data_IF_439717610713
#
_entry.id   IF_439717610713
#
_cell.length_a   1.000
_cell.length_b   1.000
_cell.length_c   1.000
_cell.angle_alpha   90.00
_cell.angle_beta   90.00
_cell.angle_gamma   90.00
#
_symmetry.space_group_name_H-M   'P 1'
#
loop_
_entity.id
_entity.type
_entity.pdbx_description
1 polymer ?
#
# COMPACT_ATOMS: atom_id res chain seq x y z
N UNK A 1 2.54 19.13 8.48
CA UNK A 1 2.56 18.13 9.70
C UNK A 1 1.85 16.49 8.74
N UNK A 2 3.12 15.62 9.43
CA UNK A 2 2.35 14.15 9.08
C UNK A 2 1.61 13.46 9.60
N UNK A 3 0.97 12.61 9.15
CA UNK A 3 0.13 11.62 9.90
C UNK A 3 1.06 10.87 11.34
N UNK A 4 2.41 10.77 11.15
CA UNK A 4 2.96 10.04 12.30
C UNK A 4 3.15 11.05 13.73
N UNK A 5 3.08 12.31 13.00
CA UNK A 5 3.37 13.46 14.42
C UNK A 5 2.06 13.42 15.00
N UNK A 6 0.95 13.48 13.91
CA UNK A 6 -0.40 13.53 14.79
C UNK A 6 -1.09 12.80 15.47
N UNK A 7 -0.49 11.56 15.02
CA UNK A 7 -0.30 10.15 16.31
C UNK A 7 -0.57 10.38 17.52
N UNK A 8 0.82 10.97 17.51
CA UNK A 8 1.72 11.56 18.96
C UNK A 8 1.42 12.44 19.93
N UNK A 9 0.12 13.58 19.34
CA UNK A 9 -0.74 14.35 20.01
C UNK A 9 -2.12 13.70 20.57
N UNK A 10 -2.79 13.58 19.18
CA UNK A 10 -4.40 12.54 19.95
C UNK A 10 -4.29 10.81 19.75
N UNK A 11 -4.42 10.27 21.08
CA UNK A 11 -4.63 8.75 21.11
C UNK A 11 -5.80 8.56 20.05
N UNK A 12 -6.88 9.21 19.61
CA UNK A 12 -8.19 8.84 19.22
C UNK A 12 -7.76 8.80 17.53
N UNK A 13 -6.69 8.97 17.22
CA UNK A 13 -6.07 9.32 15.60
C UNK A 13 -5.47 7.79 15.42
N UNK A 14 -4.25 7.57 16.72
CA UNK A 14 -3.84 6.67 17.12
C UNK A 14 -4.38 5.42 17.05
N UNK A 15 -5.67 5.21 17.40
CA UNK A 15 -6.74 3.83 17.36
C UNK A 15 -7.30 3.81 15.89
N UNK A 16 -7.69 4.94 15.25
CA UNK A 16 -8.01 5.05 13.58
C UNK A 16 -6.92 4.13 13.57
N UNK A 17 -5.70 4.97 13.72
CA UNK A 17 -4.61 4.22 12.86
C UNK A 17 -4.00 2.69 13.03
N UNK A 18 -4.29 2.08 13.96
CA UNK A 18 -3.91 1.03 14.67
C UNK A 18 -5.52 0.07 14.41
N UNK A 19 -6.51 0.34 14.19
CA UNK A 19 -7.83 -0.49 13.42
C UNK A 19 -7.42 -0.09 12.24
N UNK A 20 -6.78 0.01 11.45
CA UNK A 20 -6.75 -0.04 9.69
C UNK A 20 -6.15 -1.91 9.58
N UNK A 21 -7.10 -2.64 8.94
CA UNK A 21 -6.40 -3.58 8.41
C UNK A 21 -5.01 -3.33 6.85
N UNK A 22 -3.94 -2.72 6.93
CA UNK A 22 -3.26 -2.94 5.99
C UNK A 22 -2.24 -3.80 5.66
N UNK A 23 -2.66 -4.02 4.57
CA UNK A 23 -1.71 -5.75 3.87
C UNK A 23 -0.27 -5.41 3.84
N UNK A 24 0.20 -4.13 3.44
CA UNK A 24 1.74 -4.76 3.32
C UNK A 24 2.44 -3.76 4.10
N UNK A 25 3.72 -3.75 3.73
CA UNK A 25 4.73 -2.64 4.35
C UNK A 25 4.63 -1.20 4.10
N UNK A 26 4.69 -1.15 2.74
CA UNK A 26 4.59 -0.32 1.93
C UNK A 26 3.52 0.42 2.15
N UNK A 27 2.07 -0.08 1.83
CA UNK A 27 1.22 0.67 2.61
C UNK A 27 1.21 1.54 4.05
N UNK A 28 1.71 0.41 4.99
CA UNK A 28 1.63 0.81 6.44
C UNK A 28 2.49 2.43 6.15
N UNK A 29 4.08 2.03 5.97
CA UNK A 29 4.93 3.50 5.57
C UNK A 29 3.67 4.42 4.83
N UNK A 30 3.44 4.40 3.86
CA UNK A 30 2.83 5.09 3.18
C UNK A 30 2.07 5.90 4.62
N UNK A 31 0.70 5.66 4.66
CA UNK A 31 -0.10 5.71 5.82
C UNK A 31 0.69 6.75 6.85
N UNK A 32 1.44 6.17 7.47
CA UNK A 32 2.50 6.97 8.39
C UNK A 32 3.15 8.63 7.32
N UNK A 33 3.59 8.45 6.52
CA UNK A 33 4.16 9.50 5.40
C UNK A 33 3.23 10.39 5.59
N UNK A 34 1.44 9.99 5.74
CA UNK A 34 0.24 11.10 4.87
C UNK A 34 0.53 12.33 5.29
N UNK A 35 0.46 13.57 4.19
CA UNK A 35 0.20 14.96 4.61
C UNK A 35 -0.74 15.19 5.03
N UNK A 36 -0.74 16.37 5.75
CA UNK A 36 -2.15 17.18 5.77
C UNK A 36 -2.60 17.89 4.85
N UNK A 37 -3.89 17.60 4.16
CA UNK A 37 -4.54 18.01 2.84
C UNK A 37 -5.45 19.42 3.44
N UNK A 38 -4.46 20.56 3.10
CA UNK A 38 -5.14 21.97 3.31
C UNK A 38 -6.31 22.31 2.10
N UNK A 39 -6.54 21.54 1.18
CA UNK A 39 -7.06 22.24 -0.16
C UNK A 39 -8.36 20.78 -0.16
N UNK A 40 -9.47 21.95 0.06
CA UNK A 40 -10.58 21.35 -0.36
C UNK A 40 -11.18 20.02 -1.79
N UNK A 41 -10.24 20.52 -2.75
CA UNK A 41 -10.06 19.24 -3.79
C UNK A 41 -9.31 18.13 -3.81
N UNK A 42 -8.07 18.51 -2.49
CA UNK A 42 -7.24 17.00 -2.63
C UNK A 42 -7.86 16.39 -1.27
N UNK A 43 -9.18 16.53 -0.18
CA UNK A 43 -10.11 15.84 0.40
C UNK A 43 -10.95 15.34 -0.20
N UNK A 44 -11.53 15.84 -1.12
CA UNK A 44 -12.42 15.70 -2.21
C UNK A 44 -11.99 14.03 -3.21
N UNK A 45 -10.71 14.46 -3.86
CA UNK A 45 -10.53 13.43 -4.38
C UNK A 45 -10.07 11.73 -3.58
N UNK A 46 -9.47 12.41 -2.09
CA UNK A 46 -9.06 11.22 -1.02
C UNK A 46 -10.54 10.47 -0.95
N UNK A 47 -11.40 11.07 -0.97
CA UNK A 47 -12.88 10.88 -0.55
C UNK A 47 -13.75 9.92 -1.69
N UNK A 48 -13.30 10.45 -2.98
CA UNK A 48 -13.70 9.89 -4.29
C UNK A 48 -13.27 8.28 -4.54
N UNK A 49 -12.07 8.27 -3.63
CA UNK A 49 -11.79 7.07 -4.06
C UNK A 49 -11.50 5.74 -3.18
N UNK A 50 -12.03 5.92 -1.91
CA UNK A 50 -12.58 5.88 -0.59
C UNK A 50 -14.29 5.02 -1.63
N UNK A 51 -15.15 6.04 -2.18
CA UNK A 51 -16.55 5.66 -2.08
C UNK A 51 -16.09 5.04 -3.51
N UNK A 52 -15.10 4.68 -4.52
CA UNK A 52 -15.18 3.81 -5.40
C UNK A 52 -14.71 2.64 -4.65
N UNK A 53 -13.99 2.71 -4.08
CA UNK A 53 -13.74 0.58 -3.22
C UNK A 53 -15.00 0.72 -2.80
N UNK A 54 -15.32 1.27 -1.97
CA UNK A 54 -17.16 0.93 -0.98
C UNK A 54 -18.22 0.61 -1.83
N UNK A 55 -18.29 1.31 -3.24
CA UNK A 55 -19.48 0.68 -4.43
C UNK A 55 -19.20 -0.39 -5.03
N UNK A 56 -17.68 -1.23 -4.91
CA UNK A 56 -17.28 -2.09 -5.35
C UNK A 56 -17.78 -3.39 -4.05
N UNK A 57 -17.68 -2.77 -3.08
CA UNK A 57 -18.11 -3.88 -1.86
C UNK A 57 -19.49 -4.23 -1.70
N UNK A 58 -20.35 -3.36 -2.40
CA UNK A 58 -22.00 -3.38 -2.21
C UNK A 58 -22.10 -4.44 -3.16
N UNK A 59 -20.84 -5.26 -4.16
CA UNK A 59 -21.60 -6.60 -4.57
C UNK A 59 -20.52 -7.33 -4.23
N UNK A 60 -21.03 -9.24 -4.48
CA UNK A 60 -20.07 -10.01 -3.72
C UNK A 60 -19.00 -10.20 -4.71
N UNK A 61 -19.13 -10.39 -5.91
CA UNK A 61 -18.30 -10.31 -6.94
C UNK A 61 -17.02 -8.73 -6.92
N UNK A 62 -17.10 -7.80 -6.91
CA UNK A 62 -16.52 -6.65 -5.77
C UNK A 62 -15.88 -7.07 -4.69
N UNK A 63 -16.50 -7.78 -3.74
CA UNK A 63 -15.94 -8.00 -2.31
C UNK A 63 -14.72 -9.16 -2.71
N UNK A 64 -15.03 -10.21 -3.67
CA UNK A 64 -13.92 -11.18 -3.92
C UNK A 64 -13.03 -10.69 -4.20
N UNK A 65 -13.08 -9.50 -5.67
CA UNK A 65 -12.06 -9.10 -5.81
C UNK A 65 -11.35 -8.09 -4.99
N UNK A 66 -11.87 -7.57 -4.39
CA UNK A 66 -11.12 -6.56 -3.34
C UNK A 66 -10.38 -7.47 -2.29
N UNK A 67 -10.77 -8.30 -1.98
CA UNK A 67 -10.07 -10.01 -1.29
C UNK A 67 -8.95 -10.53 -1.80
N UNK A 68 -9.23 -10.59 -3.22
CA UNK A 68 -8.04 -11.32 -3.80
C UNK A 68 -6.95 -9.74 -3.92
N UNK A 69 -7.32 -8.75 -4.11
CA UNK A 69 -6.04 -8.00 -4.07
C UNK A 69 -5.39 -7.92 -2.78
N UNK A 70 -6.09 -7.80 -1.75
CA UNK A 70 -5.71 -7.62 -0.48
C UNK A 70 -4.41 -8.61 -0.32
N UNK A 71 -5.05 -10.50 -0.50
CA UNK A 71 -4.31 -11.02 -0.87
C UNK A 71 -2.91 -10.97 -1.70
N UNK A 72 -3.08 -10.10 -2.47
CA UNK A 72 -1.25 -9.94 -3.51
C UNK A 72 -0.47 -8.93 -2.56
N UNK A 73 -1.37 -7.75 -2.32
CA UNK A 73 -0.33 -6.61 -1.57
C UNK A 73 -0.09 -7.35 -0.31
N UNK A 74 -0.64 -7.87 0.33
CA UNK A 74 0.26 -9.07 1.48
C UNK A 74 1.37 -9.30 1.34
N UNK A 75 1.52 -9.42 -0.09
CA UNK A 75 2.96 -9.96 -0.42
C UNK A 75 3.90 -9.21 -1.07
N UNK A 76 3.19 -7.94 -0.97
CA UNK A 76 4.34 -6.81 -1.82
C UNK A 76 5.36 -6.37 -0.72
N UNK A 77 6.02 -6.79 -0.75
CA UNK A 77 7.73 -6.15 -0.18
C UNK A 77 8.01 -4.77 -0.20
N UNK A 78 8.86 -3.88 0.32
CA UNK A 78 9.08 -2.84 0.38
C UNK A 78 11.15 -2.99 0.22
N UNK A 79 10.68 -2.66 -1.75
CA UNK A 79 12.39 -2.72 -2.20
C UNK A 79 12.69 -1.63 -2.50
N UNK A 80 12.00 -0.10 -1.94
CA UNK A 80 12.34 1.21 -2.26
C UNK A 80 14.00 1.19 -2.64
N UNK A 81 14.65 0.46 -1.88
CA UNK A 81 16.03 1.19 -1.78
C UNK A 81 16.68 0.29 -3.40
N UNK A 82 16.06 -1.10 -3.38
CA UNK A 82 16.25 -1.90 -4.92
C UNK A 82 15.99 -0.61 -5.92
N UNK A 83 14.53 -0.62 -5.95
CA UNK A 83 14.29 0.50 -7.18
C UNK A 83 14.84 1.76 -7.08
N UNK A 84 15.34 2.68 -6.07
CA UNK A 84 15.89 3.88 -6.01
C UNK A 84 16.97 3.54 -7.35
N UNK A 85 17.75 2.47 -6.58
CA UNK A 85 19.52 2.03 -7.39
C UNK A 85 18.97 1.55 -8.91
N UNK A 86 18.11 1.52 -9.18
CA UNK A 86 18.21 1.42 -10.72
C UNK A 86 17.48 2.74 -11.52
N UNK A 87 18.14 3.77 -10.75
CA UNK A 87 18.04 5.01 -11.32
C UNK A 87 19.54 5.51 -11.27
N UNK A 88 20.76 5.12 -10.59
CA UNK A 88 22.09 4.87 -10.62
C UNK A 88 22.66 4.37 -11.51
N UNK A 89 24.33 4.14 -11.51
CA UNK A 89 25.29 3.18 -11.91
C UNK A 89 25.75 2.27 -10.88
N UNK A 90 24.68 1.03 -11.02
CA UNK A 90 24.83 -0.17 -9.85
C UNK A 90 24.96 -1.35 -10.47
N UNK A 91 25.54 -2.09 -10.43
CA UNK A 91 25.13 -3.35 -10.88
C UNK A 91 24.05 -4.35 -9.13
N UNK A 92 23.07 -5.10 -9.82
CA UNK A 92 22.16 -5.89 -8.82
C UNK A 92 22.98 -7.13 -9.25
N UNK A 93 22.69 -7.75 -7.79
CA UNK A 93 22.91 -8.69 -7.28
C UNK A 93 21.71 -9.62 -8.12
N UNK A 94 21.72 -11.38 -7.46
CA UNK A 94 20.70 -12.11 -7.53
C UNK A 94 19.24 -11.83 -6.84
N UNK A 95 19.95 -11.25 -5.51
CA UNK A 95 18.72 -11.46 -4.57
C UNK A 95 17.87 -10.01 -5.18
N UNK A 96 18.47 -8.60 -5.65
CA UNK A 96 17.97 -7.48 -5.91
C UNK A 96 16.84 -7.69 -7.47
N UNK A 97 17.56 -8.54 -8.32
CA UNK A 97 17.11 -9.41 -9.75
C UNK A 97 15.91 -9.96 -9.42
N UNK A 98 16.05 -10.59 -8.24
CA UNK A 98 14.74 -11.69 -7.93
C UNK A 98 13.93 -10.66 -7.16
N UNK A 99 13.91 -9.94 -6.53
CA UNK A 99 13.08 -9.06 -5.91
C UNK A 99 12.48 -7.92 -6.64
N UNK A 100 13.05 -7.06 -7.70
CA UNK A 100 12.78 -7.10 -9.11
C UNK A 100 11.69 -7.72 -10.05
N UNK A 101 12.13 -8.85 -10.40
CA UNK A 101 11.04 -10.21 -10.79
C UNK A 101 10.00 -9.71 -10.50
N UNK A 102 10.18 -10.66 -8.99
CA UNK A 102 8.83 -11.19 -8.12
C UNK A 102 7.71 -9.68 -8.21
N UNK A 103 8.28 -8.12 -8.16
CA UNK A 103 7.27 -7.36 -7.94
C UNK A 103 7.02 -7.07 -8.90
N UNK A 104 7.55 -6.86 -10.32
CA UNK A 104 6.97 -6.61 -11.92
C UNK A 104 6.01 -7.73 -11.86
N UNK A 105 6.19 -9.22 -11.91
CA UNK A 105 5.28 -10.08 -11.81
C UNK A 105 4.16 -9.52 -10.89
N UNK A 106 4.31 -9.52 -9.76
CA UNK A 106 2.93 -9.55 -8.71
C UNK A 106 2.46 -7.69 -9.53
N UNK A 107 3.07 -6.85 -9.83
CA UNK A 107 2.24 -5.87 -10.11
C UNK A 107 1.33 -6.26 -11.47
N UNK A 108 2.29 -7.35 -12.54
CA UNK A 108 1.07 -7.13 -13.34
C UNK A 108 0.05 -8.14 -13.52
N UNK A 109 0.27 -9.09 -12.38
CA UNK A 109 -1.29 -9.82 -11.95
C UNK A 109 -2.53 -8.84 -11.14
N UNK A 110 -1.61 -7.58 -10.61
CA UNK A 110 -2.35 -6.60 -9.82
C UNK A 110 -3.09 -5.87 -10.85
N UNK A 111 -2.47 -5.53 -11.96
CA UNK A 111 -2.91 -4.14 -12.77
C UNK A 111 -4.45 -4.51 -13.75
N UNK A 112 -4.83 -5.66 -13.98
CA UNK A 112 -6.54 -5.84 -14.33
C UNK A 112 -7.26 -6.13 -13.02
N UNK A 113 -6.64 -6.65 -12.17
CA UNK A 113 -7.82 -6.11 -10.80
C UNK A 113 -7.76 -4.94 -10.07
N UNK A 114 -6.95 -3.96 -10.35
CA UNK A 114 -7.02 -2.66 -9.56
C UNK A 114 -7.83 -1.95 -10.96
N UNK A 115 -7.44 -2.08 -12.43
CA UNK A 115 -8.04 -1.33 -13.91
C UNK A 115 -9.60 -1.20 -13.85
N UNK A 116 -10.17 -2.55 -13.74
CA UNK A 116 -11.49 -3.12 -14.00
C UNK A 116 -12.43 -2.77 -12.71
N UNK A 117 -11.75 -2.45 -11.48
CA UNK A 117 -12.42 -1.50 -10.31
C UNK A 117 -12.51 -0.10 -10.63
N UNK A 118 -11.44 0.83 -11.74
CA UNK A 118 -11.14 1.96 -11.69
C UNK A 118 -10.01 2.58 -9.97
N UNK A 119 -10.02 1.47 -9.25
CA UNK A 119 -9.17 1.48 -8.42
C UNK A 119 -8.20 2.31 -8.39
N UNK A 120 -7.29 1.73 -9.23
CA UNK A 120 -5.84 2.90 -9.31
C UNK A 120 -5.38 2.00 -11.33
N UNK A 121 -4.46 3.02 -11.90
CA UNK A 121 -3.76 2.45 -13.15
C UNK A 121 -2.29 1.92 -12.70
N UNK A 122 -2.13 0.80 -12.53
CA UNK A 122 -0.40 0.59 -12.66
C UNK A 122 -0.19 0.39 -14.12
N UNK A 123 1.45 0.86 -14.22
CA UNK A 123 1.94 1.11 -15.24
C UNK A 123 2.63 -0.27 -15.55
N UNK A 124 3.15 -0.44 -17.02
CA UNK A 124 3.14 -2.08 -17.47
C UNK A 124 4.88 -2.22 -17.26
N UNK A 125 4.53 -2.96 -16.90
CA UNK A 125 6.17 -3.98 -16.41
C UNK A 125 6.25 -5.34 -17.26
N UNK A 126 5.72 -5.45 -18.10
CA UNK A 126 6.03 -6.69 -18.53
C UNK A 126 7.28 -6.94 -19.23
N UNK A 127 7.85 -5.46 -19.62
CA UNK A 127 9.27 -5.68 -20.47
C UNK A 127 10.39 -5.66 -19.48
N UNK A 128 10.24 -5.42 -17.83
CA UNK A 128 10.63 -5.84 -16.44
C UNK A 128 10.98 -7.74 -16.83
N UNK A 129 9.63 -8.00 -16.72
CA UNK A 129 9.18 -9.25 -16.20
C UNK A 129 10.04 -10.65 -17.48
N UNK A 130 9.73 -9.81 -19.48
CA UNK A 130 10.36 -10.58 -19.99
C UNK A 130 12.39 -10.48 -20.14
N UNK A 131 12.41 -9.42 -19.99
CA UNK A 131 14.03 -9.36 -19.45
C UNK A 131 14.20 -9.82 -18.11
N UNK A 132 13.76 -10.29 -17.25
CA UNK A 132 14.25 -11.11 -16.23
C UNK A 132 13.89 -12.33 -16.08
N UNK A 133 13.06 -13.04 -16.97
CA UNK A 133 12.39 -14.54 -17.39
C UNK A 133 12.58 -14.86 -19.06
N UNK A 134 13.65 -14.68 -19.52
CA UNK A 134 13.93 -14.82 -20.94
C UNK A 134 13.10 -16.58 -21.66
N UNK A 135 12.90 -17.02 -20.45
CA UNK A 135 12.29 -18.51 -20.86
C UNK A 135 10.69 -18.32 -20.81
N UNK A 136 10.02 -17.28 -20.39
CA UNK A 136 8.66 -17.08 -20.23
C UNK A 136 8.13 -18.36 -18.92
N UNK A 137 8.79 -18.63 -17.99
CA UNK A 137 8.54 -19.57 -17.28
C UNK A 137 7.23 -18.85 -16.02
N UNK A 138 7.10 -17.54 -16.06
CA UNK A 138 6.87 -16.65 -14.70
C UNK A 138 6.87 -17.27 -13.47
N UNK A 139 8.23 -17.57 -13.14
CA UNK A 139 7.96 -18.60 -11.43
C UNK A 139 8.89 -17.25 -10.71
N UNK A 140 8.47 -17.41 -9.57
CA UNK A 140 9.08 -16.12 -8.35
C UNK A 140 10.37 -16.50 -8.46
N UNK A 141 11.47 -17.16 -9.14
CA UNK A 141 12.72 -17.18 -8.70
C UNK A 141 13.63 -16.72 -9.85
N UNK A 142 15.13 -15.78 -9.96
CA UNK A 142 15.87 -15.94 -10.51
C UNK A 142 17.11 -16.15 -9.98
N UNK A 143 17.52 -17.05 -11.24
CA UNK A 143 19.10 -17.31 -11.98
C UNK A 143 19.38 -16.59 -12.94
N UNK A 144 20.77 -16.41 -12.87
CA UNK A 144 21.14 -16.75 -15.01
C UNK A 144 21.19 -17.53 -15.79
N UNK A 145 19.99 -17.45 -16.29
CA UNK A 145 19.19 -18.58 -17.24
C UNK A 145 20.48 -18.84 -18.51
N UNK A 146 20.35 -19.43 -18.93
CA UNK A 146 21.22 -20.37 -20.44
C UNK A 146 20.55 -19.37 -21.29
N UNK A 147 19.49 -19.36 -21.56
CA UNK A 147 18.61 -18.40 -22.18
C UNK A 147 19.36 -17.37 -22.81
N UNK A 148 20.13 -16.83 -21.41
CA UNK A 148 20.75 -15.22 -21.63
C UNK A 148 22.42 -14.86 -22.75
N UNK A 149 22.89 -16.24 -22.31
CA UNK A 149 24.27 -16.60 -23.53
C UNK A 149 24.34 -18.16 -23.76
N UNK A 150 24.52 -18.62 -25.06
CA UNK A 150 24.80 -19.62 -25.39
C UNK A 150 25.96 -20.12 -24.98
N UNK A 151 27.00 -19.13 -24.82
CA UNK A 151 28.58 -19.62 -24.31
C UNK A 151 28.16 -19.83 -22.57
N UNK A 152 27.79 -19.81 -21.92
CA UNK A 152 27.29 -19.89 -20.80
C UNK A 152 26.59 -21.10 -20.27
N UNK A 153 25.76 -21.15 -21.40
CA UNK A 153 25.32 -22.95 -22.18
C UNK A 153 25.80 -23.79 -22.39
N UNK A 154 27.03 -23.76 -22.88
CA UNK A 154 28.41 -24.15 -23.30
C UNK A 154 28.77 -25.08 -22.07
N UNK A 155 29.43 -23.96 -21.01
CA UNK A 155 30.44 -23.90 -20.47
C UNK A 155 29.38 -24.91 -19.53
N UNK A 156 28.23 -24.36 -18.88
CA UNK A 156 27.57 -25.64 -18.22
C UNK A 156 27.87 -26.92 -18.46
N UNK A 157 27.14 -27.02 -19.35
CA UNK A 157 27.36 -28.32 -20.12
C UNK A 157 29.01 -29.18 -20.22
N UNK A 158 29.77 -28.47 -20.25
CA UNK A 158 31.47 -28.80 -20.21
C UNK A 158 31.59 -29.32 -19.45
N UNK A 159 31.37 -28.21 -18.15
CA UNK A 159 31.51 -28.64 -16.16
C UNK A 159 31.01 -29.69 -16.33
N UNK A 160 29.44 -29.78 -16.72
CA UNK A 160 29.40 -31.50 -15.66
C UNK A 160 29.60 -32.65 -16.33
N UNK A 161 29.96 -32.50 -18.00
CA UNK A 161 30.76 -33.61 -18.63
C UNK A 161 32.00 -33.90 -18.32
N UNK A 162 32.98 -32.68 -17.94
CA UNK A 162 33.99 -32.93 -17.31
C UNK A 162 33.95 -33.34 -15.99
N UNK A 163 33.12 -32.93 -14.85
CA UNK A 163 32.92 -33.72 -13.44
C UNK A 163 32.76 -35.04 -13.25
N UNK A 164 31.64 -35.85 -14.74
CA UNK A 164 31.25 -36.83 -14.44
C UNK A 164 32.45 -37.88 -15.16
N UNK A 165 33.71 -37.63 -15.55
CA UNK A 165 34.67 -37.88 -16.44
C UNK A 165 35.42 -38.58 -15.35
N UNK A 166 34.99 -37.31 -14.09
CA UNK A 166 36.50 -37.33 -13.17
C UNK A 166 37.92 -36.95 -13.59
N UNK A 167 37.38 -35.84 -14.27
CA UNK A 167 38.89 -35.03 -14.85
C UNK A 167 39.58 -34.19 -13.85
N UNK A 168 40.55 -33.55 -13.99
CA UNK A 168 41.20 -32.70 -12.63
C UNK A 168 40.62 -31.63 -12.50
N UNK A 169 40.40 -31.61 -11.30
CA UNK A 169 39.91 -30.47 -10.26
C UNK A 169 40.48 -29.15 -11.06
N UNK A 170 41.22 -28.92 -11.39
CA UNK A 170 42.26 -27.27 -11.68
C UNK A 170 41.29 -26.80 -13.37
N UNK A 171 41.36 -27.87 -13.85
CA UNK A 171 40.53 -27.78 -15.35
C UNK A 171 38.99 -27.20 -15.35
N UNK A 172 38.39 -28.30 -14.27
CA UNK A 172 37.12 -27.63 -13.73
C UNK A 172 36.82 -26.33 -13.42
N UNK A 173 37.63 -25.93 -12.20
CA UNK A 173 37.59 -24.48 -11.90
C UNK A 173 38.39 -23.43 -12.69
N UNK A 174 39.08 -23.36 -13.43
CA UNK A 174 39.22 -22.56 -14.66
C UNK A 174 37.91 -22.33 -15.70
N UNK A 175 37.44 -23.70 -15.81
CA UNK A 175 35.94 -23.46 -16.50
C UNK A 175 34.76 -22.53 -15.92
N UNK A 176 34.72 -23.32 -14.57
CA UNK A 176 33.59 -22.43 -13.73
C UNK A 176 33.93 -20.93 -13.50
N UNK A 177 35.28 -20.46 -13.33
CA UNK A 177 35.91 -18.89 -13.22
C UNK A 177 35.29 -18.38 -14.26
N UNK A 178 35.48 -19.11 -15.75
CA UNK A 178 34.83 -18.11 -16.76
C UNK A 178 33.50 -18.22 -17.11
N UNK A 179 32.62 -19.13 -16.57
CA UNK A 179 31.21 -18.87 -16.23
C UNK A 179 30.91 -17.95 -15.07
N UNK A 180 31.15 -17.75 -14.33
CA UNK A 180 31.18 -16.77 -12.87
C UNK A 180 31.41 -15.20 -14.08
N UNK A 181 32.46 -14.97 -14.41
CA UNK A 181 32.36 -13.65 -15.20
C UNK A 181 31.85 -13.85 -16.39
N UNK A 182 31.14 -14.58 -17.02
CA UNK A 182 30.05 -14.23 -17.88
C UNK A 182 28.83 -13.98 -17.18
N UNK A 183 28.29 -14.77 -16.23
CA UNK A 183 27.34 -14.34 -14.94
C UNK A 183 27.34 -12.97 -14.84
N UNK A 184 28.29 -12.77 -14.21
CA UNK A 184 28.74 -11.33 -13.94
C UNK A 184 28.88 -10.17 -15.09
N UNK A 185 28.57 -10.00 -16.36
CA UNK A 185 28.86 -9.39 -17.07
C UNK A 185 27.11 -9.51 -17.99
N UNK A 186 26.68 -10.70 -17.97
CA UNK A 186 25.00 -10.47 -18.09
C UNK A 186 24.40 -9.49 -16.60
N UNK A 187 24.83 -10.25 -15.40
CA UNK A 187 24.03 -9.57 -14.59
C UNK A 187 24.11 -7.69 -14.61
N UNK A 188 25.04 -7.20 -14.80
CA UNK A 188 25.75 -5.67 -15.40
C UNK A 188 24.75 -5.31 -16.51
N UNK A 189 24.92 -5.94 -17.51
CA UNK A 189 24.16 -6.16 -19.08
C UNK A 189 22.68 -5.87 -17.96
N UNK A 190 21.88 -6.50 -17.58
CA UNK A 190 20.68 -6.40 -17.48
C UNK A 190 20.31 -5.45 -16.25
N UNK A 191 21.41 -5.10 -15.17
CA UNK A 191 21.42 -3.88 -14.55
C UNK A 191 21.20 -2.43 -15.28
N UNK A 192 21.85 -2.28 -16.23
CA UNK A 192 21.24 -1.35 -17.28
C UNK A 192 20.42 -0.98 -17.99
N UNK A 193 19.88 -2.48 -18.50
CA UNK A 193 19.00 -2.89 -19.00
C UNK A 193 17.86 -1.90 -18.31
N UNK A 194 17.50 -2.38 -16.91
CA UNK A 194 16.61 -2.31 -16.08
C UNK A 194 16.16 -0.83 -15.95
N UNK A 195 17.44 0.36 -16.06
CA UNK A 195 17.36 1.96 -16.03
C UNK A 195 16.28 2.40 -16.57
N UNK A 196 15.92 1.81 -17.68
CA UNK A 196 14.65 2.55 -18.27
C UNK A 196 13.62 2.18 -18.07
N UNK A 197 13.32 1.30 -16.93
CA UNK A 197 11.92 1.18 -16.93
C UNK A 197 11.85 1.83 -14.80
N UNK A 198 12.98 2.51 -14.48
CA UNK A 198 12.86 3.20 -13.22
C UNK A 198 11.38 3.63 -12.43
N UNK A 199 11.34 4.80 -13.68
CA UNK A 199 10.50 5.74 -13.25
C UNK A 199 8.71 4.65 -13.32
N UNK A 200 8.33 3.76 -14.10
CA UNK A 200 7.62 2.67 -14.25
C UNK A 200 7.34 1.64 -13.09
N UNK A 201 8.70 1.59 -12.56
CA UNK A 201 9.11 0.50 -11.16
C UNK A 201 8.62 1.15 -9.82
N UNK A 202 9.26 2.60 -9.73
CA UNK A 202 8.86 3.34 -8.76
C UNK A 202 7.43 4.47 -8.96
N UNK A 203 6.53 4.18 -9.68
CA UNK A 203 4.91 4.48 -9.75
C UNK A 203 4.56 3.55 -9.60
N UNK A 204 4.37 2.21 -9.68
CA UNK A 204 3.93 0.54 -9.79
C UNK A 204 3.84 0.62 -8.33
N UNK A 205 5.23 0.79 -7.57
CA UNK A 205 5.06 0.44 -6.10
C UNK A 205 4.22 1.65 -4.79
N UNK A 206 4.70 2.90 -5.61
CA UNK A 206 4.03 4.06 -4.95
C UNK A 206 1.89 3.78 -5.18
N UNK A 207 1.86 3.68 -6.63
CA UNK A 207 0.56 3.68 -6.67
C UNK A 207 -0.06 1.83 -5.79
N UNK A 208 0.83 0.53 -5.75
CA UNK A 208 0.31 -0.34 -5.18
C UNK A 208 0.37 -0.12 -3.56
N UNK A 209 1.20 0.55 -3.31
CA UNK A 209 1.34 1.12 -1.72
C UNK A 209 -0.74 1.93 -1.46
N UNK A 210 -0.28 2.83 -2.57
CA UNK A 210 -1.30 3.55 -1.73
C UNK A 210 -3.07 2.92 -2.42
N UNK A 211 -3.00 1.59 -3.00
CA UNK A 211 -4.08 1.06 -2.87
C UNK A 211 -4.50 0.28 -2.04
N UNK A 212 -3.48 0.30 -1.24
CA UNK A 212 -3.69 -0.97 0.14
C UNK A 212 -4.29 -0.07 1.22
N UNK A 213 -3.74 1.66 1.15
CA UNK A 213 -4.11 2.28 2.25
C UNK A 213 -5.81 3.13 1.92
N UNK A 214 -6.02 3.07 0.43
CA UNK A 214 -7.53 3.15 -0.09
C UNK A 214 -8.53 1.84 0.77
N UNK A 215 -8.12 1.11 0.42
CA UNK A 215 -8.98 -0.05 0.33
C UNK A 215 -8.97 -0.46 1.97
N UNK A 216 -8.07 0.33 2.33
CA UNK A 216 -7.98 -0.32 4.48
C UNK A 216 -9.08 0.80 4.67
N UNK A 217 -8.99 2.10 3.85
CA UNK A 217 -9.56 3.44 4.49
C UNK A 217 -11.29 3.02 4.20
N UNK A 218 -11.52 2.73 3.07
CA UNK A 218 -12.52 2.09 2.58
C UNK A 218 -13.66 0.55 3.57
N UNK A 219 -12.59 0.09 3.73
CA UNK A 219 -13.40 -0.99 4.88
C UNK A 219 -13.30 -0.65 6.26
N UNK A 220 -12.36 -0.14 6.93
CA UNK A 220 -12.76 0.59 7.89
C UNK A 220 -14.43 1.39 7.91
N UNK A 221 -13.97 2.42 6.74
CA UNK A 221 -15.20 3.16 7.12
C UNK A 221 -16.54 2.66 6.92
N UNK A 222 -16.61 1.10 6.35
CA UNK A 222 -17.38 0.00 5.92
C UNK A 222 -17.85 -0.59 7.56
N UNK A 223 -16.93 -0.90 8.60
CA UNK A 223 -17.05 -1.46 9.35
C UNK A 223 -17.39 -0.52 10.53
N UNK A 224 -17.18 0.52 10.59
CA UNK A 224 -17.48 1.63 11.55
C UNK A 224 -18.55 2.87 11.03
N UNK A 225 -19.06 2.24 10.04
CA UNK A 225 -20.19 3.28 9.87
C UNK A 225 -20.04 4.69 9.52
N UNK A 226 -18.92 4.83 8.89
CA UNK A 226 -18.51 6.16 8.36
C UNK A 226 -18.62 6.88 6.98
N UNK A 227 -19.44 7.63 7.29
CA UNK A 227 -19.55 8.61 5.77
C UNK A 227 -18.82 10.01 5.26
N UNK A 228 -18.62 10.07 4.19
CA UNK A 228 -18.24 11.57 3.35
C UNK A 228 -18.75 12.95 4.28
N UNK A 229 -18.45 13.75 4.31
CA UNK A 229 -18.70 14.73 5.33
C UNK A 229 -18.71 15.82 3.82
N UNK A 230 -19.57 16.81 4.07
CA UNK A 230 -19.74 17.60 3.28
C UNK A 230 -18.97 18.75 4.04
N UNK A 231 -17.75 19.22 3.19
CA UNK A 231 -17.00 20.63 3.46
C UNK A 231 -17.80 22.22 3.13
N UNK A 232 -17.48 22.59 4.56
CA UNK A 232 -18.50 23.85 4.73
C UNK A 232 -17.45 24.93 5.00
N UNK A 233 -17.59 26.26 4.67
CA UNK A 233 -16.98 26.89 5.30
C UNK A 233 -16.91 27.79 6.82
N UNK A 234 -18.68 28.03 6.94
CA UNK A 234 -18.99 28.89 8.47
C UNK A 234 -19.52 28.13 9.40
N UNK A 235 -20.03 26.28 9.34
CA UNK A 235 -20.34 25.73 9.62
C UNK A 235 -19.65 24.31 10.05
N UNK A 236 -19.58 23.77 11.30
CA UNK A 236 -19.43 22.36 11.51
C UNK A 236 -20.45 22.01 11.87
N UNK A 237 -20.69 20.78 11.80
CA UNK A 237 -21.91 19.80 12.01
C UNK A 237 -21.35 18.53 12.43
N UNK A 238 -21.34 18.07 13.34
CA UNK A 238 -21.36 16.26 13.11
C UNK A 238 -22.72 15.64 14.33
N UNK A 239 -22.80 14.43 13.28
CA UNK A 239 -24.16 14.21 13.81
C UNK A 239 -23.93 12.71 13.93
N UNK A 240 -23.58 12.28 15.00
CA UNK A 240 -23.48 10.51 15.54
C UNK A 240 -22.25 10.75 15.72
N UNK A 241 -21.17 11.58 16.60
CA UNK A 241 -19.75 12.06 16.87
C UNK A 241 -19.89 10.59 18.09
N UNK A 242 -18.58 9.86 17.79
CA UNK A 242 -18.07 9.16 18.85
C UNK A 242 -16.40 9.11 18.94
N UNK A 243 -15.99 9.05 20.10
CA UNK A 243 -14.49 8.75 19.83
C UNK A 243 -14.80 7.07 19.57
N UNK A 244 -13.80 6.56 18.64
CA UNK A 244 -13.44 5.31 18.68
C UNK A 244 -12.54 4.39 19.53
N UNK A 245 -11.69 5.16 20.31
CA UNK A 245 -11.10 4.06 21.25
C UNK A 245 -11.96 4.24 22.42
N UNK A 246 -12.64 5.28 23.43
CA UNK A 246 -13.69 5.35 24.06
C UNK A 246 -14.93 4.40 23.78
N UNK A 247 -14.84 4.25 22.64
CA UNK A 247 -16.69 2.88 22.19
C UNK A 247 -16.01 1.74 22.47
N UNK A 248 -15.09 1.53 21.57
CA UNK A 248 -14.24 0.14 22.06
C UNK A 248 -13.80 -0.38 23.48
N UNK A 249 -13.29 0.30 23.84
CA UNK A 249 -12.88 0.27 25.58
C UNK A 249 -14.59 -0.04 26.28
N UNK A 250 -15.34 0.82 25.79
CA UNK A 250 -16.69 0.47 26.80
C UNK A 250 -17.21 -0.74 26.07
N UNK A 251 -17.54 -0.81 25.18
CA UNK A 251 -18.07 -2.35 23.78
C UNK A 251 -17.16 -3.49 24.49
N UNK A 252 -15.85 -3.23 24.95
CA UNK A 252 -15.14 -4.52 25.61
C UNK A 252 -15.61 -4.42 27.09
N UNK A 253 -16.28 -3.62 27.74
CA UNK A 253 -16.54 -3.62 29.30
C UNK A 253 -18.19 -4.03 28.90
N UNK A 254 -19.10 -4.55 28.29
CA UNK A 254 -20.70 -4.10 27.97
C UNK A 254 -21.27 -3.22 27.70
N UNK A 255 -20.65 -2.00 28.04
CA UNK A 255 -21.17 -0.48 27.87
C UNK A 255 -21.45 -0.45 26.58
N UNK A 256 -22.35 0.54 26.48
CA UNK A 256 -22.39 1.21 25.21
C UNK A 256 -22.10 2.94 25.20
N UNK A 257 -21.40 2.80 24.41
CA UNK A 257 -20.86 4.76 23.72
C UNK A 257 -22.53 5.46 23.88
N UNK A 258 -22.74 6.39 24.09
CA UNK A 258 -23.63 7.37 23.50
C UNK A 258 -22.89 8.25 22.53
N UNK A 259 -22.96 7.99 21.17
CA UNK A 259 -23.13 9.28 20.31
C UNK A 259 -23.76 10.63 20.41
N UNK A 260 -23.22 12.04 20.31
CA UNK A 260 -23.03 13.19 20.52
C UNK A 260 -23.31 13.89 19.38
N UNK A 261 -24.25 14.96 19.07
CA UNK A 261 -24.76 15.90 17.54
C UNK A 261 -24.07 16.98 18.51
N UNK A 262 -23.12 17.82 17.47
CA UNK A 262 -22.64 19.09 17.72
C UNK A 262 -22.41 19.85 16.44
N UNK A 263 -23.16 20.76 16.64
CA UNK A 263 -23.23 22.24 15.32
C UNK A 263 -22.09 23.42 16.27
N UNK A 264 -21.39 23.80 15.09
CA UNK A 264 -20.20 24.81 15.67
C UNK A 264 -20.71 25.85 14.83
N UNK A 265 -20.56 27.00 14.63
CA UNK A 265 -20.97 28.22 14.35
C UNK A 265 -19.72 29.00 14.57
N UNK A 266 -19.31 30.18 13.48
CA UNK A 266 -18.57 30.81 13.51
C UNK A 266 -18.75 31.84 15.05
N UNK A 267 -17.82 31.75 16.01
CA UNK A 267 -17.69 32.64 17.29
C UNK A 267 -17.54 31.81 18.43
N UNK A 268 -17.14 32.06 19.66
CA UNK A 268 -16.79 31.32 20.64
C UNK A 268 -18.46 30.34 21.16
N UNK A 269 -18.06 28.94 20.99
CA UNK A 269 -18.95 27.95 21.72
C UNK A 269 -18.80 27.68 23.44
N UNK A 270 -19.97 27.99 23.80
CA UNK A 270 -19.03 27.54 25.43
C UNK A 270 -20.29 26.29 25.65
N UNK A 271 -19.28 25.03 26.54
CA UNK A 271 -19.89 23.94 26.69
C UNK A 271 -19.94 23.89 28.63
N UNK A 272 -21.15 23.96 28.93
CA UNK A 272 -21.54 23.78 30.36
C UNK A 272 -21.78 22.75 30.98
N UNK A 273 -21.63 21.97 32.02
CA UNK A 273 -22.37 20.66 32.74
C UNK A 273 -21.25 20.14 33.87
N UNK A 274 -22.03 19.49 34.07
CA UNK A 274 -21.24 18.77 35.84
C UNK A 274 -19.54 18.17 35.09
N UNK A 275 -18.83 17.87 36.14
CA UNK A 275 -17.58 17.05 36.01
C UNK A 275 -18.10 15.91 35.62
N UNK A 276 -17.27 15.15 34.66
CA UNK A 276 -17.42 13.61 34.07
C UNK A 276 -18.34 13.57 33.17
N UNK A 277 -19.60 14.76 32.85
CA UNK A 277 -19.94 14.43 31.75
C UNK A 277 -19.65 14.27 30.29
N UNK A 278 -18.21 13.90 30.12
CA UNK A 278 -17.90 13.95 28.55
C UNK A 278 -17.79 15.53 27.88
N UNK A 279 -17.22 16.52 28.51
CA UNK A 279 -17.04 17.53 27.75
C UNK A 279 -15.71 17.63 27.02
N UNK A 280 -14.79 16.93 28.04
CA UNK A 280 -12.94 16.99 27.49
C UNK A 280 -13.42 15.81 26.10
N UNK A 281 -13.83 14.77 26.12
CA UNK A 281 -13.94 13.80 25.33
C UNK A 281 -14.99 14.76 24.19
N UNK A 282 -16.03 15.29 24.06
CA UNK A 282 -16.80 15.61 23.20
C UNK A 282 -15.41 16.59 22.42
N UNK A 283 -14.39 17.81 22.83
CA UNK A 283 -13.64 18.25 22.54
C UNK A 283 -12.61 17.58 22.00
N UNK A 284 -11.49 16.67 22.20
CA UNK A 284 -11.17 15.58 21.99
C UNK A 284 -11.94 14.93 20.47
N UNK A 285 -13.01 14.57 20.22
CA UNK A 285 -13.59 13.69 19.41
C UNK A 285 -13.93 14.70 18.16
N UNK A 286 -14.38 16.09 18.18
CA UNK A 286 -13.93 17.30 17.50
C UNK A 286 -12.76 17.41 16.78
N UNK A 287 -11.50 17.89 17.31
CA UNK A 287 -10.46 17.52 17.13
C UNK A 287 -10.13 16.26 16.60
N UNK A 288 -10.33 14.83 16.96
CA UNK A 288 -10.30 13.91 15.87
C UNK A 288 -11.13 13.71 14.66
N UNK A 289 -12.07 13.69 14.70
CA UNK A 289 -12.71 14.26 13.33
C UNK A 289 -12.51 15.31 12.34
N UNK A 290 -11.57 16.43 12.78
CA UNK A 290 -10.65 17.68 12.30
C UNK A 290 -9.46 16.81 11.00
N UNK A 291 -8.86 16.12 12.11
CA UNK A 291 -8.09 15.00 11.98
C UNK A 291 -8.01 13.95 10.89
N UNK A 292 -9.05 13.32 11.35
CA UNK A 292 -9.84 12.39 9.97
C UNK A 292 -9.40 13.24 8.57
N UNK A 293 -10.31 14.37 8.43
CA UNK A 293 -10.87 14.94 7.76
C UNK A 293 -9.93 15.15 6.53
N UNK A 294 -8.49 15.66 7.46
CA UNK A 294 -7.61 16.51 6.98
C UNK A 294 -6.39 15.19 6.11
N UNK A 295 -6.47 14.10 7.14
CA UNK A 295 -5.84 13.06 6.60
C UNK A 295 -6.63 11.73 5.48
N UNK A 296 -7.54 12.37 4.94
CA UNK A 296 -8.64 12.31 3.85
C UNK A 296 -9.48 10.90 4.65
N UNK A 297 -9.54 10.54 5.26
CA UNK A 297 -10.42 9.48 6.55
C UNK A 297 -12.17 10.08 6.11
N UNK A 298 -12.61 9.43 6.03
CA UNK A 298 -14.23 9.53 6.03
C UNK A 298 -14.65 9.61 7.52
N UNK A 299 -15.76 9.97 8.00
CA UNK A 299 -15.95 10.51 9.56
C UNK A 299 -17.47 10.10 9.92
N UNK A 300 -17.83 10.23 11.19
CA UNK A 300 -19.15 9.79 11.60
C UNK A 300 -19.73 10.50 11.19
N UNK A 301 -21.10 10.51 10.46
CA UNK A 301 -22.19 10.63 9.99
C UNK A 301 -23.40 10.09 9.89
N UNK A 302 -24.21 10.22 10.22
CA UNK A 302 -25.70 9.54 9.49
C UNK A 302 -25.72 9.77 8.02
N UNK A 303 -25.61 8.75 7.26
CA UNK A 303 -26.23 9.06 6.12
C UNK A 303 -27.71 9.66 6.02
N UNK A 304 -27.55 10.87 5.14
CA UNK A 304 -29.07 11.44 4.74
C UNK A 304 -29.70 10.50 4.47
N UNK A 305 -30.86 9.64 5.01
CA UNK A 305 -31.78 9.46 4.59
C UNK A 305 -32.33 8.59 5.87
N UNK A 306 -33.82 8.96 6.14
CA UNK A 306 -34.84 8.97 6.73
C UNK A 306 -34.79 7.31 7.10
N UNK A 307 -34.27 7.06 8.12
CA UNK A 307 -34.51 5.47 8.76
C UNK A 307 -34.60 5.66 10.38
N UNK A 308 -35.78 5.62 10.62
CA UNK A 308 -35.79 5.52 12.29
C UNK A 308 -35.65 4.42 12.91
N UNK A 309 -34.97 4.73 14.19
CA UNK A 309 -34.85 3.57 15.50
C UNK A 309 -33.63 2.98 15.53
#
# INVERSE_FOLDING_TARGET
MRLKEAIQHTSGLRCVVEGMEICSSVGRRMLHEMTWLGEESAITAEHDRIASVLRLLETEAGRDRTETIRRKLALLRDIRSTIERTGGNCVFDDIELFELKFFALLAEELRPLASQGHLAELPELNGVVDLLDPEGNRLPHFFVYDAYSEELATLRKQIKARKQAGADESQVQELYFRSVEIEDRIRERLSVELRKYHEALQQALDRMGWLDVVIAKAMQARDWGLTRPAITQDTTSFRGLFNPELRISLEAAGKRFQPVNIRLTTGPTVITGANMSGKTVLLHSVELAQYMLQFGFLHCGRKGGNSPC
#
